data_IF_170268899617
#
_entry.id   IF_170268899617
#
_cell.length_a   1.000
_cell.length_b   1.000
_cell.length_c   1.000
_cell.angle_alpha   90.00
_cell.angle_beta   90.00
_cell.angle_gamma   90.00
#
_symmetry.space_group_name_H-M   'P 1'
#
loop_
_entity.id
_entity.type
_entity.pdbx_description
1 polymer ?
#
# COMPACT_ATOMS: atom_id res chain seq x y z
N UNK A 1 -6.67 -17.06 -10.33
CA UNK A 1 -6.15 -16.26 -9.47
C UNK A 1 -6.66 -15.70 -8.40
N UNK A 2 -6.85 -15.92 -7.10
CA UNK A 2 -7.45 -14.90 -6.26
C UNK A 2 -6.50 -14.44 -5.38
N UNK A 3 -6.81 -12.91 -5.86
CA UNK A 3 -5.74 -12.25 -5.41
C UNK A 3 -6.78 -11.19 -4.29
N UNK A 4 -6.61 -10.89 -2.79
CA UNK A 4 -7.02 -10.34 -1.58
C UNK A 4 -7.04 -8.89 -1.62
N UNK A 5 -7.65 -8.35 -0.87
CA UNK A 5 -7.60 -6.85 -0.38
C UNK A 5 -6.87 -6.84 1.35
N UNK A 6 -5.72 -6.24 1.94
CA UNK A 6 -5.66 -6.05 2.86
C UNK A 6 -5.66 -4.50 3.33
N UNK A 7 -5.65 -4.21 4.59
CA UNK A 7 -5.81 -2.97 4.94
C UNK A 7 -4.82 -2.87 6.39
N UNK A 8 -3.86 -1.82 6.87
CA UNK A 8 -2.98 -1.77 7.78
C UNK A 8 -2.96 -0.43 8.18
N UNK A 9 -2.42 -0.64 9.36
CA UNK A 9 -2.32 1.51 9.93
C UNK A 9 -0.43 1.43 8.98
N UNK A 10 -0.57 2.42 8.42
CA UNK A 10 0.87 3.00 8.31
C UNK A 10 1.05 3.81 9.07
N UNK A 11 2.35 3.83 8.81
CA UNK A 11 3.02 5.29 9.68
C UNK A 11 2.34 7.28 9.20
N UNK A 12 2.83 7.83 9.49
CA UNK A 12 2.01 9.40 8.92
C UNK A 12 2.37 9.63 7.45
N UNK A 13 3.22 9.14 7.19
CA UNK A 13 3.66 9.48 5.64
C UNK A 13 2.96 8.13 5.05
N UNK A 14 2.27 7.54 5.44
CA UNK A 14 2.20 5.99 4.48
C UNK A 14 2.85 5.05 5.00
N UNK A 15 4.33 4.93 4.16
CA UNK A 15 4.94 4.33 4.27
C UNK A 15 6.41 4.48 4.60
N UNK A 16 6.81 5.54 3.81
CA UNK A 16 7.67 6.15 3.31
C UNK A 16 8.86 5.45 4.71
N UNK A 17 8.67 6.86 5.92
CA UNK A 17 9.70 6.89 7.21
C UNK A 17 9.89 5.46 7.90
N UNK A 18 9.07 4.17 7.67
CA UNK A 18 8.83 2.94 8.15
C UNK A 18 10.28 2.08 6.85
N UNK A 19 9.75 2.35 5.65
CA UNK A 19 10.92 1.73 5.50
C UNK A 19 12.36 1.91 5.39
N UNK A 20 12.13 3.79 5.50
CA UNK A 20 13.61 4.11 5.68
C UNK A 20 14.23 3.67 6.86
N UNK A 21 13.15 3.65 7.61
CA UNK A 21 13.57 3.19 8.92
C UNK A 21 14.26 1.93 9.19
N UNK A 22 13.70 1.27 8.51
CA UNK A 22 14.25 0.09 8.89
C UNK A 22 15.01 -0.74 7.58
N UNK A 23 15.36 0.26 6.97
CA UNK A 23 15.97 0.24 5.53
C UNK A 23 17.59 -0.55 5.88
N UNK A 24 18.32 -0.43 6.65
CA UNK A 24 19.84 -1.04 7.18
C UNK A 24 19.63 -2.49 7.80
N UNK A 25 18.36 -2.81 8.45
CA UNK A 25 18.23 -3.99 8.58
C UNK A 25 17.50 -4.84 7.87
N UNK A 26 16.68 -4.16 6.87
CA UNK A 26 16.07 -4.93 5.19
C UNK A 26 17.51 -5.11 4.41
N UNK A 27 18.13 -4.31 4.37
CA UNK A 27 19.65 -4.71 3.57
C UNK A 27 20.27 -6.12 3.99
N UNK A 28 20.56 -5.99 5.57
CA UNK A 28 21.18 -6.88 6.21
C UNK A 28 20.61 -8.30 5.94
N UNK A 29 19.16 -8.18 6.05
CA UNK A 29 18.52 -9.48 5.68
C UNK A 29 18.04 -10.16 4.20
N UNK A 30 18.00 -8.59 3.53
CA UNK A 30 18.20 -9.33 1.64
C UNK A 30 19.48 -9.74 1.40
N UNK A 31 20.89 -9.33 2.18
CA UNK A 31 22.24 -9.67 1.82
C UNK A 31 22.53 -11.00 2.11
N UNK A 32 21.63 -11.57 3.33
CA UNK A 32 21.88 -13.09 3.79
C UNK A 32 21.02 -14.07 2.90
N UNK A 33 20.36 -13.64 2.59
CA UNK A 33 18.97 -14.07 1.35
C UNK A 33 19.60 -13.92 0.14
N UNK A 34 20.56 -13.43 -0.52
CA UNK A 34 21.39 -13.12 -1.50
C UNK A 34 22.46 -14.10 -1.72
N UNK A 35 23.01 -14.34 -0.50
CA UNK A 35 24.22 -14.90 -0.51
C UNK A 35 23.62 -17.16 -0.62
N UNK A 36 22.15 -16.87 0.25
CA UNK A 36 21.67 -18.50 0.06
C UNK A 36 20.88 -18.30 -1.63
N UNK A 37 20.98 -17.95 -2.14
CA UNK A 37 19.64 -17.57 -3.50
C UNK A 37 20.29 -16.45 -4.52
N UNK A 38 21.50 -16.35 -4.70
CA UNK A 38 22.10 -15.58 -5.81
C UNK A 38 21.77 -14.92 -6.90
N UNK A 39 20.49 -16.30 -7.37
CA UNK A 39 19.74 -15.94 -8.45
C UNK A 39 18.07 -14.75 -8.46
N UNK A 40 17.70 -14.72 -7.15
CA UNK A 40 17.06 -14.22 -7.07
C UNK A 40 17.23 -12.56 -6.59
N UNK A 41 18.33 -12.31 -6.42
CA UNK A 41 18.36 -11.14 -5.63
C UNK A 41 19.60 -10.03 -6.70
N UNK A 42 19.73 -9.61 -7.90
CA UNK A 42 20.46 -9.14 -8.83
C UNK A 42 21.12 -7.82 -8.09
N UNK A 43 22.56 -7.88 -8.41
CA UNK A 43 23.59 -7.03 -7.95
C UNK A 43 23.11 -5.36 -7.66
N UNK A 44 21.93 -4.53 -9.29
CA UNK A 44 21.47 -3.94 -8.62
C UNK A 44 20.57 -3.16 -7.77
N UNK A 45 19.38 -4.44 -7.14
CA UNK A 45 18.64 -4.11 -6.25
C UNK A 45 19.24 -4.38 -4.71
N UNK A 46 20.73 -4.81 -4.93
CA UNK A 46 21.92 -4.59 -3.55
C UNK A 46 22.42 -3.52 -3.32
N UNK A 47 23.09 -3.08 -4.55
CA UNK A 47 23.27 -1.42 -5.12
C UNK A 47 22.60 -0.72 -4.29
N UNK A 48 21.22 -0.68 -4.96
CA UNK A 48 20.26 0.42 -4.61
C UNK A 48 20.16 0.18 -3.00
N UNK A 49 19.72 -1.03 -2.62
CA UNK A 49 19.20 -1.05 -1.21
C UNK A 49 20.10 -0.18 -0.21
N UNK A 50 21.97 -0.67 -0.65
CA UNK A 50 22.67 0.18 0.08
C UNK A 50 22.85 1.08 -0.35
N UNK A 51 22.39 2.22 -1.24
CA UNK A 51 22.38 3.63 -1.14
C UNK A 51 21.24 3.85 -0.52
N UNK A 52 19.85 3.12 -0.61
CA UNK A 52 18.45 4.01 0.48
C UNK A 52 18.91 3.76 1.95
N UNK A 53 19.63 2.39 2.60
CA UNK A 53 20.07 2.45 3.68
C UNK A 53 21.17 3.87 4.17
N UNK A 54 21.99 4.39 3.35
CA UNK A 54 23.15 5.12 3.76
C UNK A 54 22.56 6.64 3.81
N UNK A 55 22.14 6.58 2.26
CA UNK A 55 20.96 8.06 2.08
C UNK A 55 19.74 8.51 2.16
N UNK A 56 19.56 7.75 2.65
CA UNK A 56 17.77 7.61 3.40
C UNK A 56 16.94 8.29 1.83
N UNK A 57 16.36 8.95 2.41
CA UNK A 57 15.13 9.79 1.38
C UNK A 57 16.05 10.41 0.26
N UNK A 58 17.20 10.90 -0.01
CA UNK A 58 17.59 11.21 -0.69
C UNK A 58 18.18 10.13 -2.20
N UNK A 59 18.38 8.86 -1.74
CA UNK A 59 18.03 8.01 -2.75
C UNK A 59 16.50 7.53 -3.33
N UNK A 60 14.98 8.12 -2.66
CA UNK A 60 14.11 8.08 -3.22
C UNK A 60 13.84 8.84 -4.65
N UNK A 61 14.79 9.93 -5.29
CA UNK A 61 14.32 11.09 -6.04
C UNK A 61 15.36 10.63 -7.11
N UNK A 62 14.81 10.14 -8.13
CA UNK A 62 15.31 9.83 -9.37
C UNK A 62 14.10 10.41 -10.58
N UNK A 63 15.48 10.38 -11.67
CA UNK A 63 14.02 10.99 -13.49
C UNK A 63 14.18 9.98 -14.28
N UNK A 64 14.70 8.63 -13.53
CA UNK A 64 15.24 7.78 -14.64
C UNK A 64 13.66 6.27 -14.00
N UNK A 65 12.98 6.21 -14.91
CA UNK A 65 11.97 5.28 -14.46
C UNK A 65 12.31 3.69 -14.44
N UNK A 66 13.50 3.41 -14.65
CA UNK A 66 14.03 2.22 -14.20
C UNK A 66 14.67 2.05 -13.18
N UNK A 67 15.34 3.14 -12.46
CA UNK A 67 15.73 3.07 -10.95
C UNK A 67 14.12 3.28 -10.17
N UNK A 68 13.46 4.26 -11.11
CA UNK A 68 12.33 4.35 -9.76
C UNK A 68 11.55 2.67 -9.75
N UNK A 69 11.39 2.26 -10.86
CA UNK A 69 10.84 0.51 -10.65
C UNK A 69 11.50 -0.13 -10.19
N UNK A 70 13.25 -0.23 -9.71
CA UNK A 70 14.03 -1.08 -8.88
C UNK A 70 13.12 -0.93 -7.49
N UNK A 71 12.81 0.41 -6.94
CA UNK A 71 12.97 1.02 -5.88
C UNK A 71 11.08 0.44 -5.65
N UNK A 72 10.32 0.30 -6.49
CA UNK A 72 9.37 -0.51 -5.63
C UNK A 72 9.48 -2.30 -5.64
N UNK A 73 10.03 -2.43 -6.46
CA UNK A 73 10.82 -4.07 -6.19
C UNK A 73 10.89 -4.43 -4.97
N UNK A 74 11.96 -3.18 -4.22
CA UNK A 74 12.60 -3.47 -3.01
C UNK A 74 11.67 -3.72 -2.16
N UNK A 75 10.42 -2.72 -2.71
CA UNK A 75 9.24 -2.78 -1.52
C UNK A 75 8.79 -3.39 -1.43
N UNK A 76 8.57 -4.17 -3.00
CA UNK A 76 7.69 -5.78 -2.25
C UNK A 76 8.54 -6.34 -1.77
N UNK A 77 9.36 -6.60 -1.98
CA UNK A 77 10.07 -7.50 -0.97
C UNK A 77 10.46 -6.95 0.24
N UNK A 78 10.46 -5.45 0.67
CA UNK A 78 10.15 -4.96 2.40
C UNK A 78 8.80 -5.68 2.49
N UNK A 79 7.75 -5.85 1.79
CA UNK A 79 6.60 -6.69 2.54
C UNK A 79 6.97 -7.60 3.05
N UNK A 80 7.45 -8.74 2.28
CA UNK A 80 8.01 -10.01 2.61
C UNK A 80 8.54 -10.00 3.85
N UNK A 81 9.78 -9.29 3.85
CA UNK A 81 10.80 -9.09 5.03
C UNK A 81 9.47 -8.37 6.47
N UNK A 82 8.86 -7.34 6.08
CA UNK A 82 7.86 -7.28 7.66
C UNK A 82 6.90 -8.28 7.77
N UNK A 83 6.62 -8.93 7.18
CA UNK A 83 5.96 -10.12 7.38
C UNK A 83 6.92 -11.82 8.19
N UNK A 84 7.70 -11.85 7.57
CA UNK A 84 8.83 -12.45 7.76
C UNK A 84 9.27 -12.67 8.87
N UNK A 85 10.02 -11.44 9.55
CA UNK A 85 10.28 -10.93 10.54
C UNK A 85 9.31 -10.55 11.75
N UNK A 86 8.25 -9.85 11.39
CA UNK A 86 7.17 -9.37 12.30
C UNK A 86 7.48 -8.20 12.74
N UNK A 87 8.60 -7.06 12.07
CA UNK A 87 9.00 -5.74 13.10
C UNK A 87 8.16 -4.77 12.75
N UNK A 88 6.83 -4.96 11.95
CA UNK A 88 5.99 -4.01 12.39
C UNK A 88 4.63 -4.39 12.94
N UNK A 89 5.15 -5.77 13.74
CA UNK A 89 3.62 -6.72 13.99
C UNK A 89 2.16 -6.23 13.57
N UNK A 90 1.79 -6.84 12.62
CA UNK A 90 0.54 -7.10 11.94
C UNK A 90 -0.68 -6.09 12.69
N UNK A 91 -0.35 -5.04 12.71
CA UNK A 91 -1.62 -4.25 13.44
C UNK A 91 -2.60 -4.10 12.04
N UNK A 92 -2.70 -5.45 11.98
CA UNK A 92 -3.90 -6.04 10.85
C UNK A 92 -5.33 -5.28 11.12
N UNK A 93 -5.65 -4.17 10.45
CA UNK A 93 -6.92 -3.88 10.14
C UNK A 93 -7.82 -4.36 9.60
N UNK A 94 -7.64 -5.61 9.82
CA UNK A 94 -8.31 -6.79 9.21
C UNK A 94 -9.91 -7.04 9.65
N UNK A 95 -11.12 -6.54 8.72
CA UNK A 95 -11.88 -7.03 9.02
C UNK A 95 -12.82 -8.27 7.44
N UNK A 96 -11.80 -8.34 6.63
CA UNK A 96 -11.93 -9.43 5.42
C UNK A 96 -10.76 -9.00 4.56
N UNK A 97 -10.29 -10.66 4.82
CA UNK A 97 -9.66 -11.18 3.48
C UNK A 97 -10.65 -11.48 2.30
N UNK A 98 -11.32 -10.25 1.96
CA UNK A 98 -11.46 -10.84 0.52
C UNK A 98 -10.89 -10.57 -0.35
N UNK A 99 -11.80 -11.29 -1.81
CA UNK A 99 -11.44 -11.34 -3.13
C UNK A 99 -11.42 -9.95 -3.75
N UNK A 100 -10.23 -9.54 -4.29
CA UNK A 100 -10.49 -8.33 -5.33
C UNK A 100 -11.71 -7.92 -5.90
N UNK A 101 -12.59 -9.33 -6.56
CA UNK A 101 -13.52 -8.98 -7.43
C UNK A 101 -14.83 -8.40 -6.62
N UNK A 102 -14.71 -8.11 -5.64
CA UNK A 102 -16.01 -7.50 -4.33
C UNK A 102 -15.71 -6.45 -4.46
N UNK A 103 -14.55 -5.71 -4.64
CA UNK A 103 -15.01 -4.50 -4.67
C UNK A 103 -14.83 -3.86 -5.97
N UNK A 104 -15.98 -3.22 -6.07
CA UNK A 104 -16.37 -2.14 -7.48
C UNK A 104 -15.32 -1.64 -7.96
N UNK A 105 -15.31 -1.77 -9.50
CA UNK A 105 -14.02 -0.64 -10.20
C UNK A 105 -13.88 0.26 -9.70
N UNK A 106 -15.51 1.59 -9.69
CA UNK A 106 -15.85 2.84 -9.33
C UNK A 106 -16.48 3.04 -7.85
N UNK A 107 -16.75 4.01 -7.17
CA UNK A 107 -17.46 3.99 -6.18
C UNK A 107 -18.93 3.95 -6.80
N UNK A 108 -18.92 5.01 -7.74
CA UNK A 108 -20.40 5.65 -8.33
C UNK A 108 -21.07 4.17 -8.75
N UNK A 109 -20.58 3.10 -9.23
CA UNK A 109 -21.22 1.96 -10.19
C UNK A 109 -22.02 1.22 -8.94
N UNK A 110 -21.88 1.63 -7.21
CA UNK A 110 -22.68 1.08 -6.23
C UNK A 110 -22.92 2.10 -5.42
N UNK A 111 -22.38 3.42 -5.46
CA UNK A 111 -23.15 4.36 -4.90
C UNK A 111 -23.12 5.62 -5.88
N UNK A 112 -24.15 5.79 -6.51
CA UNK A 112 -24.60 6.78 -7.83
C UNK A 112 -24.56 8.18 -6.95
N UNK A 113 -24.60 8.26 -5.96
CA UNK A 113 -24.30 10.18 -5.38
C UNK A 113 -23.22 9.96 -4.78
N UNK A 114 -22.13 9.19 -4.66
CA UNK A 114 -20.93 9.38 -4.01
C UNK A 114 -20.33 10.87 -4.85
N UNK A 115 -19.48 11.85 -4.06
CA UNK A 115 -19.24 12.96 -4.87
C UNK A 115 -17.62 12.70 -5.41
N UNK A 116 -17.42 13.41 -6.60
CA UNK A 116 -15.95 13.14 -6.97
C UNK A 116 -15.10 12.76 -6.50
N UNK A 117 -14.84 13.47 -4.88
CA UNK A 117 -13.26 13.71 -4.47
C UNK A 117 -13.49 11.97 -3.53
N UNK A 118 -14.82 11.40 -3.61
CA UNK A 118 -15.23 10.32 -2.58
C UNK A 118 -14.62 9.44 -3.85
N UNK A 119 -15.03 9.43 -5.20
CA UNK A 119 -14.53 8.39 -6.51
C UNK A 119 -13.31 8.62 -6.42
N UNK A 120 -12.71 9.60 -6.45
CA UNK A 120 -11.11 10.10 -6.49
C UNK A 120 -10.00 9.13 -5.60
N UNK A 121 -10.71 9.61 -4.19
CA UNK A 121 -10.05 9.15 -2.79
C UNK A 121 -10.09 7.24 -3.23
N UNK A 122 -11.11 6.61 -3.60
CA UNK A 122 -11.61 5.09 -3.90
C UNK A 122 -10.54 4.44 -5.08
N UNK A 123 -10.33 5.16 -6.00
CA UNK A 123 -9.80 4.60 -7.10
C UNK A 123 -8.00 5.28 -6.48
N UNK A 124 -7.92 6.13 -5.76
CA UNK A 124 -6.87 5.58 -4.91
C UNK A 124 -5.91 4.17 -4.28
N UNK A 125 -7.08 4.01 -3.11
CA UNK A 125 -6.60 3.13 -3.00
C UNK A 125 -6.01 1.83 -3.79
N UNK A 126 -6.14 2.03 -5.10
CA UNK A 126 -6.44 0.63 -5.72
C UNK A 126 -5.13 0.86 -6.88
N UNK A 127 -4.71 2.01 -6.55
CA UNK A 127 -4.07 2.86 -8.10
C UNK A 127 -2.75 1.84 -8.01
N UNK A 128 -2.04 1.81 -6.54
CA UNK A 128 -0.47 1.87 -6.55
C UNK A 128 -0.02 3.30 -6.51
N UNK A 129 0.85 3.39 -5.27
CA UNK A 129 1.84 4.74 -4.94
C UNK A 129 2.64 4.01 -4.86
N UNK A 130 3.75 5.31 -5.67
CA UNK A 130 5.36 4.90 -5.71
C UNK A 130 5.80 5.31 -4.89
N UNK A 131 7.22 4.78 -3.27
CA UNK A 131 7.72 5.47 -2.47
C UNK A 131 9.10 6.53 -3.21
N UNK A 132 9.16 6.47 -4.77
CA UNK A 132 9.91 7.01 -5.26
C UNK A 132 9.66 8.44 -6.18
N UNK A 133 10.02 9.50 -5.75
CA UNK A 133 9.94 11.10 -6.55
C UNK A 133 10.35 11.08 -7.99
N UNK A 134 9.56 10.33 -8.93
CA UNK A 134 9.67 10.44 -10.00
C UNK A 134 8.81 10.78 -10.79
N UNK A 135 8.65 11.92 -11.69
CA UNK A 135 7.16 12.45 -12.89
C UNK A 135 6.24 11.78 -13.05
N UNK A 136 5.78 11.59 -12.59
CA UNK A 136 4.16 10.71 -14.24
C UNK A 136 4.81 9.24 -13.42
N UNK A 137 5.29 8.75 -12.69
CA UNK A 137 5.92 7.14 -12.37
C UNK A 137 4.87 6.73 -11.31
N UNK A 138 4.37 5.62 -11.29
CA UNK A 138 3.41 4.82 -10.24
C UNK A 138 4.06 3.42 -9.67
N UNK A 139 3.60 2.93 -8.72
CA UNK A 139 4.13 1.72 -8.28
C UNK A 139 3.81 0.54 -9.21
N UNK A 140 4.79 -0.09 -10.00
CA UNK A 140 4.45 -1.35 -10.08
C UNK A 140 5.00 -2.83 -9.77
N UNK A 141 4.18 -3.91 -9.32
CA UNK A 141 4.67 -4.90 -9.45
C UNK A 141 5.10 -5.53 -10.32
N UNK A 142 6.26 -6.98 -9.95
CA UNK A 142 6.77 -7.97 -10.85
C UNK A 142 5.55 -8.23 -11.69
N UNK A 143 4.60 -8.88 -10.76
CA UNK A 143 3.31 -9.72 -11.39
C UNK A 143 2.27 -8.62 -11.71
N UNK A 144 2.60 -8.09 -11.64
CA UNK A 144 1.33 -6.80 -12.33
C UNK A 144 -0.01 -6.86 -11.46
N UNK A 145 -0.05 -7.63 -10.80
CA UNK A 145 -1.43 -7.88 -9.27
C UNK A 145 -0.80 -7.17 -8.57
N UNK A 146 0.35 -7.43 -7.38
CA UNK A 146 0.71 -6.80 -6.49
C UNK A 146 0.46 -5.23 -6.26
N UNK A 147 -0.02 -4.23 -5.29
CA UNK A 147 -0.36 -3.01 -5.17
C UNK A 147 0.15 -2.75 -3.98
N UNK A 148 0.75 -1.92 -3.54
CA UNK A 148 0.40 -0.81 -2.39
C UNK A 148 -0.43 0.77 -2.39
N UNK A 149 -1.05 0.80 -1.90
CA UNK A 149 -1.61 2.01 -2.25
C UNK A 149 -1.93 2.74 -0.30
N UNK A 150 -1.73 4.41 -0.15
CA UNK A 150 -1.88 4.82 0.90
C UNK A 150 -3.09 6.03 0.88
N UNK A 151 -3.66 5.93 1.83
CA UNK A 151 -4.12 7.38 2.71
C UNK A 151 -3.20 8.14 3.35
N UNK A 152 -2.81 9.25 3.64
CA UNK A 152 -2.41 10.32 4.41
C UNK A 152 -3.68 10.17 5.52
N UNK A 153 -3.20 10.41 7.04
CA UNK A 153 -4.05 10.56 8.42
C UNK A 153 -5.21 11.34 7.60
N UNK A 154 -4.75 12.66 7.07
CA UNK A 154 -5.92 13.78 6.93
C UNK A 154 -6.84 13.24 5.25
N UNK A 155 -6.27 12.58 4.54
CA UNK A 155 -7.31 11.56 3.48
C UNK A 155 -7.71 11.17 3.85
N UNK A 156 -7.48 10.16 4.75
CA UNK A 156 -8.20 9.01 5.32
C UNK A 156 -9.35 9.64 6.25
N UNK A 157 -9.32 9.90 7.23
CA UNK A 157 -10.58 11.02 7.74
C UNK A 157 -11.32 11.70 6.79
N UNK A 158 -10.69 12.56 5.96
CA UNK A 158 -11.79 13.26 4.90
C UNK A 158 -12.67 12.06 4.26
N UNK A 159 -12.16 11.08 3.37
CA UNK A 159 -12.58 10.11 2.76
C UNK A 159 -13.73 9.55 3.95
N UNK A 160 -13.21 9.07 5.01
CA UNK A 160 -14.38 8.46 5.94
C UNK A 160 -15.10 9.48 6.04
N UNK A 161 -15.25 10.68 6.28
CA UNK A 161 -16.28 11.38 6.42
C UNK A 161 -17.18 11.38 5.04
N UNK A 162 -16.39 11.49 3.96
CA UNK A 162 -17.50 11.55 2.98
C UNK A 162 -18.28 10.18 2.57
N UNK A 163 -17.99 8.93 3.10
CA UNK A 163 -17.82 7.51 2.90
C UNK A 163 -19.30 7.63 4.45
N UNK A 164 -18.92 8.19 5.64
CA UNK A 164 -20.58 8.07 6.40
C UNK A 164 -21.59 8.80 6.18
N UNK A 165 -21.67 9.42 5.15
CA UNK A 165 -23.19 9.60 4.45
C UNK A 165 -23.89 8.84 3.96
N UNK A 166 -23.33 7.55 3.43
CA UNK A 166 -23.85 6.21 2.77
C UNK A 166 -23.70 5.52 3.87
N UNK A 167 -23.13 5.52 4.70
CA UNK A 167 -22.94 4.46 5.95
C UNK A 167 -24.59 3.60 5.89
N UNK A 168 -25.63 3.91 5.73
CA UNK A 168 -27.33 3.32 6.00
C UNK A 168 -27.34 2.28 5.01
N UNK A 169 -26.53 3.08 3.53
CA UNK A 169 -27.45 1.99 2.02
C UNK A 169 -26.16 0.84 1.91
N UNK A 170 -25.15 0.98 2.61
CA UNK A 170 -24.17 -0.37 2.72
C UNK A 170 -24.82 -1.54 3.20
N UNK A 171 -24.45 -2.49 2.69
CA UNK A 171 -24.58 -3.51 2.87
C UNK A 171 -23.75 -4.97 2.09
N UNK A 172 -23.34 -5.53 3.59
CA UNK A 172 -22.30 -6.72 3.23
C UNK A 172 -22.93 -7.88 2.46
N UNK A 173 -24.02 -8.46 2.03
CA UNK A 173 -24.64 -9.48 1.24
C UNK A 173 -24.58 -9.10 -0.29
N UNK A 174 -24.22 -7.69 -0.67
CA UNK A 174 -24.02 -7.32 -1.96
C UNK A 174 -22.39 -7.24 -1.75
N UNK A 175 -21.82 -8.09 -3.14
CA UNK A 175 -20.24 -7.80 -3.21
C UNK A 175 -20.03 -6.25 -3.29
N UNK A 176 -20.35 -5.84 -3.80
CA UNK A 176 -19.80 -4.58 -4.49
C UNK A 176 -19.68 -3.42 -3.08
N UNK A 177 -20.91 -3.55 -2.27
CA UNK A 177 -21.52 -2.43 -1.11
C UNK A 177 -20.68 -3.23 0.24
N UNK A 178 -20.46 -4.18 -0.21
CA UNK A 178 -19.90 -5.04 1.25
C UNK A 178 -18.15 -4.76 1.07
N UNK A 179 -17.45 -4.49 -0.34
CA UNK A 179 -16.02 -3.86 -0.47
C UNK A 179 -15.97 -2.42 0.14
N UNK A 180 -17.43 -1.71 -0.46
CA UNK A 180 -17.26 -0.30 0.34
C UNK A 180 -17.10 -0.28 1.80
N UNK A 181 -17.90 -1.15 2.52
CA UNK A 181 -18.59 -1.20 3.92
C UNK A 181 -16.94 -1.64 4.40
N UNK A 182 -16.22 -2.25 3.93
CA UNK A 182 -14.70 -2.96 4.61
C UNK A 182 -14.12 -1.33 3.94
N UNK A 183 -13.76 -0.64 3.17
CA UNK A 183 -13.14 0.50 3.36
C UNK A 183 -13.63 1.32 4.08
N UNK A 184 -14.70 1.18 4.19
CA UNK A 184 -15.69 2.07 5.27
C UNK A 184 -15.10 2.07 6.55
N UNK A 185 -15.16 0.86 7.17
CA UNK A 185 -14.64 0.43 8.60
C UNK A 185 -12.89 0.62 8.71
N UNK A 186 -12.32 0.39 7.79
CA UNK A 186 -10.76 0.61 7.37
C UNK A 186 -10.35 1.99 7.98
N UNK A 187 -11.33 2.83 7.02
CA UNK A 187 -10.74 4.23 7.13
C UNK A 187 -11.43 4.74 8.70
N UNK A 188 -12.28 4.23 9.73
CA UNK A 188 -12.68 5.07 10.97
C UNK A 188 -11.50 4.55 11.59
N UNK A 189 -11.03 3.20 11.30
CA UNK A 189 -10.02 2.79 12.61
C UNK A 189 -8.75 3.48 12.34
N UNK A 190 -8.28 3.83 10.87
CA UNK A 190 -7.13 4.65 10.90
C UNK A 190 -7.72 6.01 11.10
N UNK A 191 -8.53 6.86 11.03
CA UNK A 191 -9.15 8.23 11.86
C UNK A 191 -8.54 8.07 13.19
N UNK A 192 -9.74 7.09 13.89
CA UNK A 192 -9.27 6.87 15.43
C UNK A 192 -7.85 6.76 15.98
N UNK A 193 -6.86 6.19 15.38
CA UNK A 193 -5.77 5.94 15.54
C UNK A 193 -4.85 7.44 15.00
N UNK A 194 -5.20 8.13 14.96
CA UNK A 194 -4.46 9.30 13.87
C UNK A 194 -3.23 8.54 12.63
N UNK A 195 -3.71 7.56 12.20
CA UNK A 195 -2.74 6.76 10.83
C UNK A 195 -3.06 7.05 9.53
N UNK A 196 -1.85 6.49 8.74
CA UNK A 196 -2.18 6.51 7.36
C UNK A 196 -3.17 5.03 7.29
N UNK A 197 -4.02 5.13 5.99
CA UNK A 197 -4.28 4.09 6.03
C UNK A 197 -3.46 3.19 4.59
N UNK A 198 -3.25 2.35 4.84
CA UNK A 198 -2.09 1.26 3.59
C UNK A 198 -3.03 -0.09 3.00
N UNK A 199 -3.03 0.15 1.62
CA UNK A 199 -4.22 -0.89 1.41
C UNK A 199 -3.01 -1.59 0.60
N UNK A 200 -3.65 -3.00 0.21
CA UNK A 200 -2.22 -4.01 -0.45
C UNK A 200 -3.28 -5.21 -0.93
N UNK A 201 -2.88 -4.96 -2.15
CA UNK A 201 -3.66 -6.25 -3.20
C UNK A 201 -2.86 -7.25 -3.25
N UNK A 202 -2.96 -9.00 -2.89
CA UNK A 202 -2.29 -9.98 -3.26
C UNK A 202 -3.07 -11.34 -3.39
#
# INVERSE_FOLDING_TARGET
MSAYVYFELGAPDGLRSRFLDDAAEFERWTRELAAEFPGEYPPAKLTKLADISRRGAAALKTTDPGEAQLIDHLTHDYWNFCTITGIHGDKDVTPSAHKWHRYAMELSEVLPTASDEACHYYRRLFAGDSLVECCGHTYRSIDGVFRWSWLLPHEASDFCRKLQGHADSLNLEDDGLAGVSWVLKALQWAKEEGSSLLVSVA
#
